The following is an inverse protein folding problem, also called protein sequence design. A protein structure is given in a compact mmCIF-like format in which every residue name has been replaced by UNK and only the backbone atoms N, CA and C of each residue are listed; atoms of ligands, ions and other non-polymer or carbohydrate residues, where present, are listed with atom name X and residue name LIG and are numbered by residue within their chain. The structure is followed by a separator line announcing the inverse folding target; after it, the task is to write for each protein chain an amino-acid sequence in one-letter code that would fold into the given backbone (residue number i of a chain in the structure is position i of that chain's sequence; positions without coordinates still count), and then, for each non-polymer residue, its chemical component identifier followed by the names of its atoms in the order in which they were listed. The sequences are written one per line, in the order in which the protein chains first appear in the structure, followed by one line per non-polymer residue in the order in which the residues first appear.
data_IF_181257338634
#
_entry.id   IF_181257338634
#
_cell.length_a   1.000
_cell.length_b   1.000
_cell.length_c   1.000
_cell.angle_alpha   90.00
_cell.angle_beta   90.00
_cell.angle_gamma   90.00
#
_symmetry.space_group_name_H-M   'P 1'
#
loop_
_entity.id
_entity.type
_entity.pdbx_description
1 polymer ?
#
# COMPACT_ATOMS: atom_id res chain seq x y z
N UNK A 1 20.27 57.20 7.95
CA UNK A 1 18.98 56.62 8.07
C UNK A 1 18.46 55.35 6.84
N UNK A 2 19.11 54.58 6.69
CA UNK A 2 17.97 53.49 6.09
C UNK A 2 17.26 52.99 5.41
N UNK A 3 16.91 52.66 4.33
CA UNK A 3 17.76 51.60 3.62
C UNK A 3 16.49 51.03 2.80
N UNK A 4 17.12 50.82 1.38
CA UNK A 4 15.78 50.24 0.35
C UNK A 4 16.14 48.97 0.08
N UNK A 5 14.86 48.35 0.63
CA UNK A 5 14.81 46.85 0.87
C UNK A 5 14.64 45.99 -0.63
N UNK A 6 15.55 45.92 -1.31
CA UNK A 6 15.37 44.84 -2.78
C UNK A 6 15.16 43.57 -2.44
N UNK A 7 13.66 43.60 -3.17
CA UNK A 7 13.13 42.45 -3.59
C UNK A 7 14.44 41.29 -4.51
N UNK A 8 14.61 40.36 -3.85
CA UNK A 8 15.71 39.37 -4.23
C UNK A 8 14.81 38.06 -4.35
N UNK A 9 14.70 38.28 -6.26
CA UNK A 9 14.00 37.29 -7.03
C UNK A 9 15.10 35.87 -6.72
N UNK A 10 15.02 35.14 -5.97
CA UNK A 10 15.94 33.81 -5.98
C UNK A 10 15.45 33.16 -7.38
N UNK A 11 15.58 33.14 -8.40
CA UNK A 11 15.38 31.97 -9.58
C UNK A 11 16.82 31.15 -9.31
N UNK A 12 16.70 30.31 -8.52
CA UNK A 12 17.58 29.08 -8.75
C UNK A 12 17.51 28.69 -10.15
N UNK A 13 18.02 28.65 -11.04
CA UNK A 13 18.31 27.87 -11.78
C UNK A 13 19.69 27.10 -11.73
N UNK A 14 19.33 25.41 -11.05
CA UNK A 14 20.29 24.14 -11.35
C UNK A 14 20.04 23.53 -12.28
N UNK A 15 21.42 23.89 -13.47
CA UNK A 15 21.77 23.38 -14.39
C UNK A 15 22.85 22.56 -14.01
N UNK A 16 22.64 20.92 -13.78
CA UNK A 16 23.82 19.67 -14.30
C UNK A 16 24.31 19.07 -12.45
N UNK A 17 23.26 18.19 -12.45
CA UNK A 17 24.14 16.95 -12.14
C UNK A 17 22.86 15.77 -12.28
N UNK A 18 22.48 14.95 -12.57
CA UNK A 18 21.50 13.76 -13.30
C UNK A 18 20.35 13.54 -11.65
N UNK A 19 19.68 13.66 -11.96
CA UNK A 19 18.14 12.89 -11.02
C UNK A 19 18.47 11.64 -11.18
N UNK A 20 19.02 10.60 -10.84
CA UNK A 20 19.33 10.61 -9.29
C UNK A 20 17.75 11.06 -8.41
N UNK A 21 16.72 10.17 -7.73
CA UNK A 21 17.61 9.73 -6.87
C UNK A 21 16.01 8.90 -6.20
N UNK A 22 16.07 7.63 -6.08
CA UNK A 22 15.43 7.02 -5.29
C UNK A 22 14.01 7.25 -5.41
N UNK A 23 12.72 6.19 -5.95
CA UNK A 23 11.72 6.35 -6.56
C UNK A 23 10.81 6.17 -5.21
N UNK A 24 11.55 5.43 -4.05
CA UNK A 24 10.91 5.24 -2.90
C UNK A 24 10.85 6.52 -2.12
N UNK A 25 9.70 6.65 -1.12
CA UNK A 25 9.41 7.79 -0.26
C UNK A 25 9.76 6.65 1.24
N UNK A 26 10.48 7.32 1.93
CA UNK A 26 11.31 5.97 2.79
C UNK A 26 10.41 6.91 4.16
N UNK A 27 10.49 5.93 4.90
CA UNK A 27 9.84 6.14 6.71
C UNK A 27 10.68 6.59 7.48
N UNK A 28 11.53 7.44 7.07
CA UNK A 28 13.12 8.21 7.93
C UNK A 28 12.23 8.56 9.16
N UNK A 29 11.23 9.13 9.34
CA UNK A 29 10.87 10.15 10.12
C UNK A 29 9.04 9.90 10.25
N UNK A 30 8.93 11.00 11.51
CA UNK A 30 7.58 10.27 11.83
C UNK A 30 6.32 11.19 10.98
N UNK A 31 6.63 12.15 10.22
CA UNK A 31 6.06 12.90 9.33
C UNK A 31 5.69 11.85 7.92
N UNK A 32 7.03 11.34 7.84
CA UNK A 32 6.91 10.23 6.69
C UNK A 32 5.75 9.02 7.06
N UNK A 33 5.94 8.00 8.03
CA UNK A 33 5.35 7.32 8.79
C UNK A 33 4.12 7.60 9.34
N UNK A 34 3.38 8.89 9.73
CA UNK A 34 1.92 9.33 9.19
C UNK A 34 1.05 8.91 8.19
N UNK A 35 2.28 9.45 7.14
CA UNK A 35 1.92 9.73 6.01
C UNK A 35 1.53 8.15 5.03
N UNK A 36 2.47 7.12 5.57
CA UNK A 36 2.08 5.67 5.30
C UNK A 36 1.23 5.24 6.19
N UNK A 37 0.71 5.30 7.28
CA UNK A 37 -0.63 4.89 8.11
C UNK A 37 -1.76 5.67 7.60
N UNK A 38 -2.09 7.09 7.00
CA UNK A 38 -2.80 7.46 6.73
C UNK A 38 -3.49 6.75 5.27
N UNK A 39 -2.14 6.21 4.60
CA UNK A 39 -2.38 5.96 2.89
C UNK A 39 -2.68 4.71 3.18
N UNK A 40 -2.19 3.68 4.45
CA UNK A 40 -3.10 2.43 4.61
C UNK A 40 -4.28 2.17 4.77
N UNK A 41 -4.57 3.16 5.92
CA UNK A 41 -5.98 3.06 6.21
C UNK A 41 -6.84 3.77 4.86
N UNK A 42 -6.44 4.96 3.99
CA UNK A 42 -7.49 4.84 2.68
C UNK A 42 -6.98 3.92 1.82
N UNK A 43 -6.10 2.91 1.69
CA UNK A 43 -5.98 2.17 0.78
C UNK A 43 -6.62 0.42 1.05
N UNK A 44 -6.85 0.34 2.47
CA UNK A 44 -7.70 -0.48 2.94
C UNK A 44 -9.41 -0.24 2.35
N UNK A 45 -10.03 1.30 2.79
CA UNK A 45 -11.38 1.74 2.59
C UNK A 45 -11.50 1.10 1.03
N UNK A 46 -10.53 1.37 0.16
CA UNK A 46 -10.66 1.27 -1.20
C UNK A 46 -10.58 0.31 -1.56
N UNK A 47 -10.36 -0.47 -1.24
CA UNK A 47 -9.89 -2.35 -1.51
C UNK A 47 -11.24 -2.81 -1.38
N UNK A 48 -11.85 -2.68 0.17
CA UNK A 48 -12.56 -3.45 0.59
C UNK A 48 -13.79 -3.04 0.28
N UNK A 49 -14.03 -1.60 -0.02
CA UNK A 49 -15.31 -1.07 -0.76
C UNK A 49 -15.74 -1.21 -2.16
N UNK A 50 -14.77 -1.96 -2.59
CA UNK A 50 -14.47 -2.08 -4.44
C UNK A 50 -15.36 -3.72 -4.35
N UNK A 51 -16.40 -4.29 -5.38
CA UNK A 51 -16.52 -5.30 -6.03
C UNK A 51 -15.75 -6.65 -5.52
N UNK A 52 -15.63 -7.64 -4.47
CA UNK A 52 -14.67 -8.47 -4.62
C UNK A 52 -14.61 -9.51 -5.97
N UNK A 53 -15.70 -9.98 -6.73
CA UNK A 53 -15.32 -10.76 -7.69
C UNK A 53 -14.86 -10.31 -8.84
N UNK A 54 -15.31 -8.96 -9.00
CA UNK A 54 -14.85 -8.17 -9.96
C UNK A 54 -13.88 -6.55 -10.11
N UNK A 55 -13.56 -6.93 -8.55
CA UNK A 55 -12.60 -5.43 -8.33
C UNK A 55 -11.03 -6.06 -8.44
N UNK A 56 -10.46 -4.70 -7.92
CA UNK A 56 -8.67 -4.80 -8.18
C UNK A 56 -7.80 -6.15 -7.59
N UNK A 57 -8.32 -6.83 -6.41
CA UNK A 57 -7.67 -7.68 -5.85
C UNK A 57 -7.48 -8.69 -6.35
N UNK A 58 -9.19 -9.53 -7.31
CA UNK A 58 -9.01 -10.99 -8.03
C UNK A 58 -8.56 -10.11 -9.26
N UNK A 59 -8.87 -9.29 -9.46
CA UNK A 59 -8.84 -8.89 -10.76
C UNK A 59 -7.08 -9.33 -11.90
N UNK A 60 -6.89 -10.48 -12.57
CA UNK A 60 -5.82 -10.97 -13.09
C UNK A 60 -5.14 -10.44 -13.88
N UNK A 61 -5.76 -9.20 -14.72
CA UNK A 61 -5.35 -8.87 -16.00
C UNK A 61 -5.27 -7.18 -16.01
N UNK A 62 -5.45 -6.57 -14.93
CA UNK A 62 -5.25 -5.16 -14.62
C UNK A 62 -6.57 -4.53 -15.08
N UNK A 63 -7.49 -5.05 -16.06
CA UNK A 63 -8.71 -4.56 -16.49
C UNK A 63 -9.35 -3.40 -15.36
N UNK A 64 -8.87 -3.80 -14.31
CA UNK A 64 -10.19 -3.54 -13.01
C UNK A 64 -9.05 -2.12 -12.09
N UNK A 65 -7.37 -1.81 -12.84
CA UNK A 65 -7.11 -1.23 -12.23
C UNK A 65 -7.16 0.25 -12.08
N UNK A 66 -8.38 1.22 -12.85
CA UNK A 66 -8.42 2.33 -12.78
C UNK A 66 -10.00 2.28 -11.98
N UNK A 67 -10.33 1.29 -11.60
CA UNK A 67 -11.66 1.25 -10.39
C UNK A 67 -11.50 2.17 -9.48
N UNK A 68 -12.30 3.11 -9.64
CA UNK A 68 -12.87 4.20 -8.39
C UNK A 68 -11.69 4.71 -7.74
N UNK A 69 -10.38 4.94 -8.65
CA UNK A 69 -9.69 5.64 -8.54
C UNK A 69 -9.49 7.33 -8.56
N UNK A 70 -8.65 8.24 -7.53
CA UNK A 70 -9.01 9.53 -7.82
C UNK A 70 -7.55 10.45 -6.77
N UNK A 71 -7.88 11.50 -7.05
CA UNK A 71 -6.69 12.43 -6.19
C UNK A 71 -5.15 12.32 -6.41
N UNK A 72 -4.46 12.24 -5.85
CA UNK A 72 -2.60 11.99 -5.88
C UNK A 72 -2.56 10.88 -5.84
N UNK A 73 -3.01 9.76 -5.42
CA UNK A 73 -2.04 8.54 -5.21
C UNK A 73 -3.39 7.46 -6.28
N UNK A 74 -2.56 6.85 -6.77
CA UNK A 74 -2.98 5.70 -7.63
C UNK A 74 -2.81 4.49 -7.04
N UNK A 75 -4.01 3.51 -6.54
CA UNK A 75 -4.13 2.13 -5.54
C UNK A 75 -3.43 1.12 -6.30
N UNK A 76 -2.58 0.55 -6.07
CA UNK A 76 -2.15 -0.97 -6.74
C UNK A 76 -2.38 -2.10 -5.68
N UNK A 77 -3.21 -3.03 -6.21
CA UNK A 77 -4.06 -4.30 -5.54
C UNK A 77 -2.72 -5.35 -5.55
N UNK A 78 -2.48 -5.50 -4.74
CA UNK A 78 -1.77 -6.81 -4.62
C UNK A 78 -2.33 -8.18 -5.13
N UNK A 79 -2.09 -9.29 -4.43
CA UNK A 79 -3.31 -10.60 -4.62
C UNK A 79 -3.44 -10.96 -3.28
N UNK A 80 -4.68 -12.16 -3.20
CA UNK A 80 -5.33 -13.24 -2.56
C UNK A 80 -4.07 -14.24 -2.05
N UNK A 81 -3.15 -14.09 -2.89
CA UNK A 81 -1.98 -15.09 -2.76
C UNK A 81 -1.65 -15.76 -4.28
N UNK A 82 -0.41 -16.45 -4.72
CA UNK A 82 0.26 -16.26 -5.33
C UNK A 82 0.34 -15.04 -6.68
N UNK A 83 0.31 -15.48 -8.15
CA UNK A 83 0.79 -14.69 -9.07
C UNK A 83 -0.09 -14.20 -9.64
N UNK A 84 -0.01 -12.52 -9.83
CA UNK A 84 -0.69 -11.83 -11.27
C UNK A 84 0.15 -10.92 -12.23
N UNK A 85 -0.11 -11.30 -13.17
CA UNK A 85 0.44 -10.13 -14.32
C UNK A 85 -0.68 -9.28 -15.08
N UNK A 86 -0.21 -8.16 -14.97
CA UNK A 86 -1.39 -7.02 -14.98
C UNK A 86 -0.83 -5.55 -16.01
N UNK A 87 -1.47 -5.28 -17.08
CA UNK A 87 -1.55 -4.13 -17.67
C UNK A 87 -2.11 -3.40 -17.30
N UNK A 88 -1.64 -1.96 -16.86
CA UNK A 88 -2.90 -0.81 -16.12
C UNK A 88 -1.88 0.19 -16.82
N UNK A 89 -2.95 1.55 -17.16
CA UNK A 89 -2.53 2.57 -17.98
C UNK A 89 -3.01 3.43 -16.59
N UNK A 90 -2.28 4.80 -16.15
CA UNK A 90 -2.57 5.22 -15.36
C UNK A 90 -2.24 6.84 -15.79
N UNK A 91 -2.56 8.48 -15.14
CA UNK A 91 -2.11 9.23 -15.55
C UNK A 91 -1.05 9.63 -15.05
N UNK A 92 -0.48 10.67 -15.80
CA UNK A 92 1.32 11.48 -14.93
C UNK A 92 1.12 11.79 -13.88
N UNK A 93 1.75 12.10 -12.78
CA UNK A 93 1.81 13.09 -11.94
C UNK A 93 1.47 11.72 -10.76
N UNK A 94 1.22 10.58 -11.09
CA UNK A 94 0.49 10.05 -9.79
C UNK A 94 1.49 9.23 -8.75
N UNK A 95 1.03 10.08 -7.63
CA UNK A 95 1.77 8.68 -6.89
C UNK A 95 1.71 7.22 -6.55
N UNK A 96 2.28 6.36 -6.11
CA UNK A 96 1.77 4.77 -5.96
C UNK A 96 2.17 4.47 -4.99
N UNK A 97 1.01 3.66 -4.35
CA UNK A 97 0.82 2.93 -2.95
C UNK A 97 0.19 1.87 -3.16
N UNK A 98 1.28 1.32 -2.42
CA UNK A 98 0.57 -0.44 -2.68
C UNK A 98 1.24 -1.37 -1.45
N UNK A 99 0.27 -2.79 -1.19
CA UNK A 99 0.97 -3.42 -0.22
C UNK A 99 1.88 -4.64 -1.40
N UNK A 100 2.91 -4.54 -0.40
CA UNK A 100 3.95 -6.20 -1.36
C UNK A 100 3.62 -7.09 -0.23
N UNK A 101 3.29 -6.92 0.97
CA UNK A 101 2.26 -8.26 1.54
C UNK A 101 1.26 -7.40 3.19
N UNK A 102 0.47 -7.56 2.98
CA UNK A 102 -0.58 -7.14 4.19
C UNK A 102 -1.53 -8.05 4.73
N UNK A 103 -1.92 -7.16 5.50
CA UNK A 103 -3.28 -7.99 6.87
C UNK A 103 -4.20 -6.87 7.22
N UNK A 104 -5.36 -7.31 7.25
CA UNK A 104 -6.55 -6.23 7.67
C UNK A 104 -7.23 -7.05 8.67
N UNK A 105 -7.69 -6.86 9.44
CA UNK A 105 -8.96 -7.61 10.87
C UNK A 105 -9.91 -6.87 11.00
N UNK A 106 -11.46 -7.10 10.48
CA UNK A 106 -11.89 -6.56 10.40
C UNK A 106 -13.28 -7.16 10.66
N UNK A 107 -13.28 -7.04 12.45
CA UNK A 107 -14.66 -7.62 13.37
C UNK A 107 -15.54 -7.81 12.82
N UNK A 108 -16.51 -8.64 12.85
CA UNK A 108 -18.09 -8.30 12.58
C UNK A 108 -18.62 -7.28 13.36
N UNK A 109 -19.26 -6.52 12.85
CA UNK A 109 -19.83 -5.30 14.26
C UNK A 109 -20.24 -6.67 15.52
N UNK A 110 -20.78 -7.25 15.53
CA UNK A 110 -21.69 -7.68 16.67
C UNK A 110 -20.71 -8.62 17.33
N UNK A 111 -19.67 -8.92 17.20
CA UNK A 111 -18.56 -9.16 17.79
C UNK A 111 -17.44 -8.15 18.43
N UNK A 112 -17.56 -6.67 18.05
CA UNK A 112 -17.16 -5.93 19.04
C UNK A 112 -18.08 -4.43 19.43
N UNK A 113 -19.85 -5.06 19.42
CA UNK A 113 -20.84 -4.12 19.70
C UNK A 113 -20.41 -3.41 21.37
N UNK A 114 -19.40 -3.91 22.33
CA UNK A 114 -19.16 -3.43 23.57
C UNK A 114 -17.53 -3.10 23.74
N UNK A 115 -17.05 -1.73 24.34
CA UNK A 115 -16.23 -1.55 24.86
C UNK A 115 -15.24 -2.67 25.64
N UNK A 116 -16.02 -3.76 26.19
CA UNK A 116 -14.94 -5.07 26.70
C UNK A 116 -14.78 -5.96 25.44
N UNK A 117 -15.60 -5.72 24.40
CA UNK A 117 -15.49 -6.69 23.39
C UNK A 117 -14.50 -6.14 22.37
N UNK A 118 -14.36 -4.59 22.08
CA UNK A 118 -13.32 -3.87 21.13
C UNK A 118 -11.76 -4.31 22.00
N UNK A 119 -12.23 -3.84 23.15
CA UNK A 119 -10.88 -3.88 24.30
C UNK A 119 -10.29 -5.52 23.83
N UNK A 120 -10.90 -6.39 24.15
CA UNK A 120 -10.69 -7.90 23.48
C UNK A 120 -10.26 -7.74 22.41
N UNK A 121 -10.85 -7.60 21.51
CA UNK A 121 -9.95 -7.33 20.06
C UNK A 121 -8.61 -6.93 19.69
N UNK A 122 -8.42 -5.80 20.24
CA UNK A 122 -7.66 -4.76 20.13
C UNK A 122 -6.32 -5.56 20.95
N UNK A 123 -6.94 -6.05 22.13
CA UNK A 123 -5.42 -7.49 22.42
C UNK A 123 -4.80 -8.30 21.60
N UNK A 124 -6.12 -9.48 20.73
CA UNK A 124 -5.44 -9.82 19.99
C UNK A 124 -4.51 -9.38 18.94
N UNK A 125 -4.97 -8.72 18.54
CA UNK A 125 -4.32 -7.43 17.35
C UNK A 125 -2.58 -6.87 18.07
N UNK A 126 -2.69 -6.74 19.12
CA UNK A 126 -1.08 -6.34 19.80
C UNK A 126 -0.50 -7.90 19.76
N UNK A 127 -0.74 -8.91 19.64
CA UNK A 127 -0.42 -10.36 19.65
C UNK A 127 0.18 -10.64 17.69
N UNK A 128 -1.18 -10.51 17.40
CA UNK A 128 -1.78 -11.30 15.78
C UNK A 128 -0.31 -9.97 15.08
N UNK A 129 -0.35 -8.87 14.80
CA UNK A 129 0.60 -8.29 13.83
C UNK A 129 2.12 -8.21 13.80
N UNK A 130 2.60 -8.61 15.48
CA UNK A 130 4.11 -8.77 15.43
C UNK A 130 4.13 -10.14 14.96
N UNK A 131 3.22 -11.04 15.77
CA UNK A 131 3.69 -12.62 15.02
C UNK A 131 3.63 -12.78 13.25
N UNK A 132 2.56 -11.59 12.81
CA UNK A 132 2.65 -11.89 11.44
C UNK A 132 3.85 -11.16 10.52
N UNK A 133 4.25 -10.56 11.28
CA UNK A 133 6.03 -9.47 10.53
C UNK A 133 6.85 -10.25 10.89
N UNK A 134 6.93 -10.76 12.04
CA UNK A 134 7.96 -12.18 12.40
C UNK A 134 7.73 -13.42 11.29
N UNK A 135 6.90 -13.74 10.96
CA UNK A 135 6.81 -14.49 10.13
C UNK A 135 6.61 -14.21 8.60
N UNK A 136 7.19 -12.61 8.47
CA UNK A 136 7.09 -12.50 6.97
C UNK A 136 8.82 -12.94 6.62
N UNK A 137 9.51 -13.68 5.70
CA UNK A 137 10.39 -14.35 5.25
C UNK A 137 10.95 -14.31 3.74
N UNK A 138 9.96 -13.17 2.77
CA UNK A 138 10.71 -12.95 1.71
C UNK A 138 9.61 -11.65 1.28
N UNK A 139 10.27 -10.57 0.99
CA UNK A 139 9.78 -9.30 0.03
C UNK A 139 10.67 -9.17 -1.03
N UNK A 140 9.72 -8.74 -1.66
CA UNK A 140 9.72 -7.96 -3.09
C UNK A 140 9.48 -6.66 -3.55
N UNK A 141 10.17 -5.62 -4.10
CA UNK A 141 10.08 -4.47 -4.68
C UNK A 141 11.02 -4.24 -5.76
N UNK A 142 10.62 -4.26 -7.38
CA UNK A 142 11.12 -3.80 -8.53
C UNK A 142 11.18 -2.87 -8.94
N UNK A 143 11.82 -1.94 -9.48
CA UNK A 143 11.23 -1.06 -10.78
C UNK A 143 12.06 -1.53 -12.20
N UNK A 144 11.47 -1.60 -12.84
CA UNK A 144 12.33 -1.65 -14.18
C UNK A 144 13.74 -2.64 -14.05
N UNK A 145 13.36 -3.76 -13.16
CA UNK A 145 14.23 -4.86 -12.99
C UNK A 145 15.02 -4.69 -12.17
N UNK A 146 14.79 -3.83 -11.20
CA UNK A 146 16.26 -3.31 -10.72
C UNK A 146 15.62 -3.19 -9.16
N UNK A 147 16.23 -4.05 -8.15
CA UNK A 147 15.82 -4.22 -6.60
C UNK A 147 15.68 -2.58 -6.17
N UNK A 148 14.71 -1.83 -5.51
CA UNK A 148 14.32 -0.56 -4.59
C UNK A 148 15.07 -0.62 -3.51
N UNK A 149 15.09 -1.78 -2.39
CA UNK A 149 15.99 -2.07 -1.50
C UNK A 149 16.64 -3.32 -1.74
N UNK A 150 17.85 -3.43 -0.61
CA UNK A 150 19.35 -4.65 -0.75
C UNK A 150 18.32 -5.93 -0.21
N UNK A 151 17.77 -5.75 0.60
CA UNK A 151 17.68 -7.28 1.49
C UNK A 151 16.46 -7.10 2.32
N UNK A 152 15.70 -7.89 2.72
CA UNK A 152 14.43 -8.42 3.42
C UNK A 152 14.78 -7.72 4.52
N UNK A 153 15.75 -7.20 5.52
CA UNK A 153 15.83 -6.67 6.77
C UNK A 153 15.71 -5.34 6.66
N UNK A 154 16.54 -4.78 5.27
CA UNK A 154 16.26 -3.49 5.15
C UNK A 154 14.57 -3.15 4.86
N UNK A 155 13.94 -3.87 3.84
CA UNK A 155 12.44 -3.94 3.48
C UNK A 155 11.74 -3.95 4.98
N UNK A 156 11.85 -5.10 6.05
CA UNK A 156 11.43 -4.98 7.13
C UNK A 156 11.25 -3.39 7.70
N UNK A 157 12.55 -3.22 7.73
CA UNK A 157 12.98 -1.90 8.45
C UNK A 157 11.93 -0.35 7.87
N UNK A 158 12.46 -0.46 6.73
CA UNK A 158 11.83 0.62 6.24
C UNK A 158 10.78 0.50 5.25
N UNK A 159 9.79 -0.41 4.99
CA UNK A 159 8.28 -0.26 4.63
C UNK A 159 7.36 -0.98 5.60
N UNK A 160 7.92 -1.60 6.93
CA UNK A 160 6.53 -1.80 7.50
C UNK A 160 5.85 -0.55 7.92
N UNK A 161 4.26 -0.58 8.44
CA UNK A 161 3.67 0.17 9.02
C UNK A 161 2.14 -0.38 9.22
N UNK A 162 2.00 0.15 10.32
CA UNK A 162 0.57 -0.06 10.78
C UNK A 162 -0.50 0.57 11.11
N UNK A 163 -1.85 0.25 11.65
CA UNK A 163 -2.77 1.16 12.69
C UNK A 163 -3.49 0.56 13.04
N UNK A 164 -3.21 0.67 14.50
CA UNK A 164 -3.90 -0.46 15.68
C UNK A 164 -4.95 0.41 16.11
N UNK A 165 -5.59 1.69 16.25
CA UNK A 165 -6.56 2.55 15.91
C UNK A 165 -7.32 2.03 15.25
N UNK A 166 -8.87 1.47 15.28
CA UNK A 166 -9.65 0.61 14.58
C UNK A 166 -10.37 2.38 13.85
N UNK A 167 -9.95 2.10 12.71
CA UNK A 167 -10.90 3.27 11.54
C UNK A 167 -12.12 2.02 10.43
N UNK A 168 -12.87 3.14 10.20
CA UNK A 168 -14.09 2.42 9.86
C UNK A 168 -13.77 2.59 7.98
N UNK A 169 -14.58 1.07 7.64
CA UNK A 169 -14.43 0.96 6.42
C UNK A 169 -15.51 0.22 6.05
N UNK A 170 -15.97 0.39 4.62
CA UNK A 170 -17.41 -0.17 4.17
C UNK A 170 -17.17 -1.13 3.16
N UNK A 171 -17.56 -2.54 3.69
CA UNK A 171 -17.68 -3.23 2.76
C UNK A 171 -18.78 -3.73 1.78
N UNK A 172 -18.48 -3.96 0.77
CA UNK A 172 -19.42 -3.76 -0.35
C UNK A 172 -20.27 -5.37 -0.13
N UNK A 173 -21.32 -5.52 -0.45
CA UNK A 173 -22.23 -6.54 -0.62
C UNK A 173 -21.47 -8.02 -1.28
N UNK A 174 -20.91 -7.64 -2.21
CA UNK A 174 -19.51 -8.25 -2.58
C UNK A 174 -18.33 -8.10 -1.96
N UNK A 175 -18.10 -9.05 -1.30
CA UNK A 175 -16.92 -8.68 -0.62
C UNK A 175 -16.76 -10.00 -0.38
N UNK A 176 -14.75 -9.86 0.36
CA UNK A 176 -14.20 -10.97 0.62
C UNK A 176 -14.14 -12.26 1.71
N UNK A 177 -15.74 -12.09 1.90
CA UNK A 177 -16.35 -12.99 3.09
C UNK A 177 -17.03 -13.88 2.01
N UNK A 178 -17.66 -13.39 0.97
CA UNK A 178 -18.69 -13.96 0.23
C UNK A 178 -19.84 -14.70 0.90
N UNK A 179 -20.31 -13.48 1.58
CA UNK A 179 -21.35 -13.31 2.39
C UNK A 179 -22.25 -11.52 2.64
N UNK A 180 -23.09 -11.78 1.41
CA UNK A 180 -23.85 -10.12 1.28
C UNK A 180 -24.62 -9.41 3.23
N UNK A 181 -24.89 -10.24 3.28
CA UNK A 181 -25.11 -9.79 5.30
C UNK A 181 -24.21 -9.42 6.22
N UNK A 182 -22.64 -9.43 5.53
CA UNK A 182 -21.57 -8.91 6.48
C UNK A 182 -21.26 -6.98 5.61
N UNK A 183 -22.32 -6.87 4.16
CA UNK A 183 -22.18 -5.50 3.95
C UNK A 183 -22.33 -4.24 4.57
N UNK A 184 -21.67 -3.13 4.83
CA UNK A 184 -21.65 -2.35 5.87
C UNK A 184 -20.85 -1.61 6.46
N UNK A 185 -20.67 -0.92 7.59
CA UNK A 185 -19.39 -0.25 8.24
C UNK A 185 -19.15 -1.51 8.95
N UNK A 186 -17.93 -1.30 8.77
CA UNK A 186 -16.70 -2.27 9.54
C UNK A 186 -15.48 -1.21 10.47
N UNK A 187 -15.45 -1.51 11.99
CA UNK A 187 -14.08 -1.31 12.88
C UNK A 187 -13.01 -2.14 11.97
N UNK A 188 -11.91 -1.46 11.36
CA UNK A 188 -10.67 -2.28 10.80
C UNK A 188 -9.68 -1.64 11.46
N UNK A 189 -8.33 -2.51 11.75
CA UNK A 189 -7.26 -2.76 11.97
C UNK A 189 -6.66 -2.97 10.76
N UNK A 190 -4.88 -2.12 10.09
CA UNK A 190 -4.42 -3.20 9.02
C UNK A 190 -3.17 -2.60 8.79
N UNK A 191 -2.07 -3.76 8.83
CA UNK A 191 -0.46 -3.88 9.24
C UNK A 191 -0.05 -4.30 7.97
N UNK A 192 1.18 -4.30 7.46
CA UNK A 192 1.81 -4.86 6.25
C UNK A 192 3.24 -4.18 5.93
N UNK A 193 3.86 -5.01 5.10
CA UNK A 193 5.11 -3.91 4.04
C UNK A 193 4.18 -3.27 3.00
N UNK A 194 4.38 -1.70 2.66
CA UNK A 194 4.16 -1.38 2.07
C UNK A 194 4.82 -0.39 1.40
N UNK A 195 4.56 0.08 0.06
CA UNK A 195 5.54 1.34 -0.95
C UNK A 195 4.64 2.37 -1.18
N UNK A 196 5.19 3.73 -0.87
CA UNK A 196 5.23 5.04 -1.46
C UNK A 196 5.92 5.25 -2.36
N UNK A 197 5.44 5.15 -3.66
CA UNK A 197 6.51 5.99 -4.55
C UNK A 197 6.08 7.18 -4.96
N UNK A 198 7.13 7.91 -5.30
CA UNK A 198 6.97 9.28 -6.28
C UNK A 198 6.44 9.47 -7.80
N UNK A 199 5.96 10.03 -8.47
CA UNK A 199 5.87 9.87 -9.49
C UNK A 199 5.97 9.51 -10.67
N UNK A 200 6.34 8.12 -11.37
CA UNK A 200 7.36 8.08 -11.89
C UNK A 200 6.95 8.97 -13.58
N UNK A 201 8.33 9.01 -14.13
CA UNK A 201 8.14 9.66 -15.55
C UNK A 201 6.94 8.63 -16.65
N UNK A 202 6.55 10.20 -17.26
CA UNK A 202 5.43 9.02 -18.47
C UNK A 202 6.35 7.87 -19.06
N UNK A 203 5.63 7.19 -19.59
CA UNK A 203 6.14 5.82 -20.50
C UNK A 203 5.89 4.73 -19.88
N UNK A 204 6.53 3.75 -20.42
CA UNK A 204 6.14 1.95 -19.90
C UNK A 204 7.48 1.72 -18.65
N UNK A 205 6.48 1.23 -17.40
CA UNK A 205 7.68 0.76 -16.60
C UNK A 205 7.12 -0.80 -16.24
N UNK A 206 7.61 -1.58 -15.61
CA UNK A 206 7.18 -2.93 -14.76
C UNK A 206 7.85 -2.52 -13.61
N UNK A 207 7.00 -2.60 -12.97
CA UNK A 207 6.75 -2.83 -11.32
C UNK A 207 6.69 -4.37 -10.66
N UNK A 208 7.27 -5.26 -10.17
CA UNK A 208 7.26 -6.13 -9.28
C UNK A 208 7.43 -6.07 -7.78
N UNK A 209 5.89 -6.46 -6.88
CA UNK A 209 6.29 -6.87 -5.91
C UNK A 209 5.16 -7.93 -5.25
N UNK A 210 5.75 -8.10 -4.07
CA UNK A 210 5.24 -9.17 -3.15
C UNK A 210 6.11 -9.49 -1.88
N UNK A 211 5.23 -10.72 -1.20
CA UNK A 211 6.07 -11.05 -0.05
C UNK A 211 5.56 -12.46 0.44
N UNK A 212 5.99 -13.39 1.12
CA UNK A 212 5.90 -14.52 1.51
C UNK A 212 5.98 -14.13 3.23
N UNK A 213 4.90 -15.34 3.82
CA UNK A 213 5.13 -15.42 5.18
C UNK A 213 5.87 -17.79 5.54
N UNK A 214 6.52 -17.60 6.23
CA UNK A 214 6.74 -19.20 6.51
C UNK A 214 6.09 -19.40 7.86
N UNK A 215 6.53 -20.83 7.82
CA UNK A 215 5.92 -21.50 9.16
C UNK A 215 7.28 -21.20 10.15
N UNK A 216 7.24 -22.27 11.67
CA UNK A 216 8.23 -22.11 12.26
C UNK A 216 9.31 -22.79 11.92
N UNK A 217 9.41 -23.76 11.05
CA UNK A 217 10.06 -24.85 10.32
C UNK A 217 10.58 -24.35 8.85
N UNK A 218 10.61 -22.97 8.53
CA UNK A 218 10.47 -22.17 7.53
C UNK A 218 10.18 -22.86 6.08
N UNK A 219 8.90 -23.33 6.48
CA UNK A 219 8.10 -23.76 5.01
C UNK A 219 7.28 -22.62 5.01
N UNK A 220 7.06 -22.24 3.43
CA UNK A 220 6.30 -21.13 3.10
C UNK A 220 4.62 -21.38 3.15
N UNK A 221 3.92 -20.66 4.13
CA UNK A 221 2.57 -20.94 4.49
C UNK A 221 1.71 -19.95 3.44
N UNK A 222 2.19 -19.28 2.90
CA UNK A 222 1.36 -18.01 2.12
C UNK A 222 2.47 -17.04 0.89
N UNK A 223 2.32 -16.88 -0.03
CA UNK A 223 3.13 -16.32 -0.70
C UNK A 223 1.97 -15.46 -1.97
N UNK A 224 2.77 -14.34 -2.32
CA UNK A 224 1.80 -12.88 -3.15
C UNK A 224 2.79 -12.41 -3.69
N UNK A 225 2.74 -12.15 -5.34
CA UNK A 225 3.38 -11.32 -6.60
C UNK A 225 2.25 -10.77 -7.31
N UNK A 226 2.80 -9.23 -7.55
CA UNK A 226 2.17 -9.09 -8.47
C UNK A 226 3.33 -8.16 -9.45
N UNK A 227 3.08 -8.62 -11.21
CA UNK A 227 3.73 -7.38 -12.15
C UNK A 227 2.39 -6.32 -12.44
N UNK A 228 2.78 -5.64 -12.48
CA UNK A 228 2.30 -4.65 -13.49
C UNK A 228 2.65 -3.69 -14.08
N UNK A 229 2.71 -4.47 -15.27
CA UNK A 229 3.31 -3.62 -16.70
C UNK A 229 2.49 -2.40 -16.58
N UNK A 230 3.36 -1.21 -16.15
CA UNK A 230 2.10 0.33 -16.13
C UNK A 230 2.58 0.69 -17.52
N UNK A 231 1.72 1.54 -17.94
CA UNK A 231 2.42 2.74 -18.65
C UNK A 231 1.53 3.95 -18.22
N UNK A 232 2.31 5.05 -17.79
CA UNK A 232 2.18 6.00 -17.15
C UNK A 232 1.88 6.76 -18.52
N UNK A 233 0.89 8.18 -18.91
CA UNK A 233 0.45 8.45 -19.57
C UNK A 233 1.29 9.72 -19.69
N UNK A 234 1.19 10.69 -21.26
CA UNK A 234 1.65 11.98 -21.25
C UNK A 234 1.64 12.91 -20.34
N UNK A 235 2.29 13.90 -19.38
CA UNK A 235 1.85 15.46 -19.12
C UNK A 235 1.15 16.21 -20.31
N UNK A 236 0.03 16.34 -20.24
CA UNK A 236 -0.95 17.61 -20.77
C UNK A 236 -0.47 18.92 -20.56
#
# INVERSE_FOLDING_TARGET
MRRLEQTLLVMCMVAGSGCDGDPLVHQDDEHTRDVYRAKLEQWTDWALRLPWSTGPILDGDGSACAMEQSGRTWWLAGTTGGAAVRECTIPAGKQLFFPLINYWVSPRPEQVDTEEEMAAFLAFVETYFPARRAATCALTLRIDGHDVLPDLETMDAELFAEVREPFDVVLGADNFLADPTTAGAHHTVSAGHWALLRPLPPGDHVLEFGGARCSAEGAVVFETSATYMLHVEDDD
#
